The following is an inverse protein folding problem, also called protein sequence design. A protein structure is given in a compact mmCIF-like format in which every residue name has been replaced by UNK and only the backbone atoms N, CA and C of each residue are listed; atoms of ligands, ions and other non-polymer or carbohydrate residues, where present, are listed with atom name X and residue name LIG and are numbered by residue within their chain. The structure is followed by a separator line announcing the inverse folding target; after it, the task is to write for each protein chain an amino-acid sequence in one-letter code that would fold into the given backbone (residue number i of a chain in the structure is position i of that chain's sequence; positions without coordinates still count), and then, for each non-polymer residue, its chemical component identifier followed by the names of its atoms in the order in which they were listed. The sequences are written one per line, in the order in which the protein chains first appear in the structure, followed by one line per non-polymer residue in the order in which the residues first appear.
data_IF_415348628735
#
_entry.id   IF_415348628735
#
_cell.length_a   1.000
_cell.length_b   1.000
_cell.length_c   1.000
_cell.angle_alpha   90.00
_cell.angle_beta   90.00
_cell.angle_gamma   90.00
#
_symmetry.space_group_name_H-M   'P 1'
#
loop_
_entity.id
_entity.type
_entity.pdbx_description
1 polymer ?
#
# COMPACT_ATOMS: atom_id res chain seq x y z
N UNK A 1 -11.68 -18.46 1.93
CA UNK A 1 -10.37 -18.37 1.76
C UNK A 1 -9.54 -17.59 3.01
N UNK A 2 -8.66 -17.60 3.84
CA UNK A 2 -8.18 -17.09 4.55
C UNK A 2 -6.59 -16.29 4.13
N UNK A 3 -6.43 -14.95 3.79
CA UNK A 3 -5.68 -14.72 2.78
C UNK A 3 -4.73 -13.23 3.72
N UNK A 4 -3.25 -13.76 3.81
CA UNK A 4 -2.53 -12.72 4.16
C UNK A 4 -1.64 -11.83 3.19
N UNK A 5 -1.40 -10.13 3.74
CA UNK A 5 -1.04 -9.51 2.76
C UNK A 5 0.09 -8.86 3.69
N UNK A 6 0.88 -8.04 2.85
CA UNK A 6 1.36 -7.12 3.48
C UNK A 6 1.90 -6.17 2.89
N UNK A 7 1.58 -5.13 3.42
CA UNK A 7 1.70 -3.75 2.39
C UNK A 7 2.47 -2.37 2.96
N UNK A 8 2.69 -1.45 2.66
CA UNK A 8 3.72 -0.91 2.77
C UNK A 8 3.28 1.01 3.18
N UNK A 9 4.16 1.47 3.91
CA UNK A 9 3.49 3.03 4.23
C UNK A 9 4.87 3.49 3.69
N UNK A 10 4.60 4.42 2.70
CA UNK A 10 5.52 4.93 2.44
C UNK A 10 5.94 6.41 2.06
N UNK A 11 6.63 7.12 3.14
CA UNK A 11 5.90 8.59 3.01
C UNK A 11 7.36 9.40 2.68
N UNK A 12 6.85 10.25 1.75
CA UNK A 12 8.30 11.44 1.93
C UNK A 12 7.52 12.59 1.33
N UNK A 13 8.62 13.60 2.16
CA UNK A 13 8.55 15.18 1.89
C UNK A 13 6.72 15.53 2.52
N UNK A 14 5.89 14.84 3.01
CA UNK A 14 4.98 15.02 3.76
C UNK A 14 3.92 14.31 2.84
N UNK A 15 3.61 13.33 2.16
CA UNK A 15 3.20 12.90 1.03
C UNK A 15 3.33 11.37 1.38
N UNK A 16 2.47 10.56 0.97
CA UNK A 16 2.07 9.35 1.14
C UNK A 16 1.77 8.39 -0.01
N UNK A 17 2.52 6.84 -0.55
CA UNK A 17 2.02 6.44 -1.45
C UNK A 17 0.97 6.23 -1.21
N UNK A 18 0.04 5.97 -2.04
CA UNK A 18 -0.96 5.02 -2.35
C UNK A 18 -1.28 5.08 -4.08
N UNK A 19 -2.81 3.87 -3.83
CA UNK A 19 -3.11 3.44 -5.04
C UNK A 19 -4.64 3.66 -5.09
N UNK A 20 -4.86 4.56 -6.18
CA UNK A 20 -6.57 4.91 -6.47
C UNK A 20 -6.80 3.54 -7.65
N UNK A 21 -7.99 3.40 -6.29
CA UNK A 21 -9.05 2.71 -7.11
C UNK A 21 -10.36 3.40 -7.39
N UNK A 22 -10.39 2.88 -8.85
CA UNK A 22 -11.61 3.65 -9.03
C UNK A 22 -12.48 1.66 -9.77
N UNK A 23 -13.74 1.49 -9.16
CA UNK A 23 -14.12 0.73 -9.43
C UNK A 23 -15.89 0.71 -9.38
N UNK A 24 -16.51 -0.07 -10.30
CA UNK A 24 -17.84 -0.09 -9.95
C UNK A 24 -18.71 1.23 -9.42
N UNK A 25 -18.01 2.75 -10.19
CA UNK A 25 -18.83 4.10 -9.68
C UNK A 25 -18.49 4.72 -8.11
N UNK A 26 -17.32 3.52 -7.50
CA UNK A 26 -16.87 3.91 -6.22
C UNK A 26 -15.27 4.31 -6.16
N UNK A 27 -14.72 5.39 -5.47
CA UNK A 27 -13.42 5.76 -5.70
C UNK A 27 -13.14 5.76 -4.67
N UNK A 28 -11.79 4.79 -4.19
CA UNK A 28 -11.14 4.93 -2.96
C UNK A 28 -9.69 5.00 -3.06
N UNK A 29 -9.24 4.63 -1.97
CA UNK A 29 -7.34 4.37 -2.11
C UNK A 29 -7.21 3.40 -0.79
N UNK A 30 -6.03 2.67 -1.40
CA UNK A 30 -5.44 1.08 -0.70
C UNK A 30 -3.86 1.68 -1.02
N UNK A 31 -3.48 1.26 0.51
CA UNK A 31 -1.79 0.94 0.30
C UNK A 31 -1.00 0.03 -0.49
N UNK A 32 -0.03 0.51 -1.12
CA UNK A 32 0.39 -0.69 -2.15
C UNK A 32 0.64 -1.90 -1.53
N UNK A 33 0.60 -3.41 -2.00
CA UNK A 33 1.07 -4.49 -1.44
C UNK A 33 0.46 -5.78 -2.05
N UNK A 34 0.24 -6.32 -1.20
CA UNK A 34 -0.49 -7.56 -1.99
C UNK A 34 -0.30 -8.79 -0.89
N UNK A 35 -1.01 -10.04 -1.54
CA UNK A 35 -1.00 -11.37 -0.93
C UNK A 35 0.81 -12.17 -0.57
N UNK A 36 0.53 -12.14 0.46
CA UNK A 36 1.93 -13.17 0.77
C UNK A 36 1.76 -14.73 -0.39
N UNK A 37 2.85 -14.78 -0.34
CA UNK A 37 3.15 -16.04 -1.07
C UNK A 37 3.72 -17.17 -0.06
N UNK A 38 3.50 -18.47 -0.15
CA UNK A 38 3.82 -19.80 0.46
C UNK A 38 5.49 -19.44 0.55
N UNK A 39 6.02 -20.12 1.38
CA UNK A 39 7.25 -19.46 1.77
C UNK A 39 7.72 -17.86 1.99
N UNK A 40 7.15 -17.17 1.99
CA UNK A 40 7.23 -15.79 1.87
C UNK A 40 7.27 -15.20 3.42
N UNK A 41 7.94 -14.27 3.53
CA UNK A 41 7.84 -13.31 5.33
C UNK A 41 6.84 -12.38 4.56
N UNK A 42 6.10 -11.60 5.45
CA UNK A 42 5.51 -10.61 5.42
C UNK A 42 5.98 -9.45 4.32
N UNK A 43 6.98 -9.35 5.21
CA UNK A 43 8.16 -8.20 4.64
C UNK A 43 8.88 -8.68 3.16
N UNK A 44 8.78 -9.86 2.64
CA UNK A 44 9.12 -10.46 1.80
C UNK A 44 8.21 -10.23 0.65
N UNK A 45 6.88 -10.52 0.88
CA UNK A 45 6.18 -10.25 -0.45
C UNK A 45 5.59 -8.46 -0.26
N UNK A 46 5.95 -7.75 0.77
CA UNK A 46 5.97 -6.64 0.83
C UNK A 46 6.96 -5.60 -0.28
N UNK A 47 8.38 -6.70 -0.15
CA UNK A 47 8.95 -5.49 -1.20
C UNK A 47 8.72 -5.91 -2.72
N UNK A 48 8.32 -7.06 -2.83
CA UNK A 48 7.57 -7.63 -4.13
C UNK A 48 6.93 -7.13 -3.93
N UNK A 49 5.63 -6.93 -3.84
CA UNK A 49 4.67 -6.59 -4.07
C UNK A 49 5.08 -5.08 -4.62
N UNK A 50 5.44 -4.39 -3.87
CA UNK A 50 6.14 -2.62 -4.20
C UNK A 50 6.47 -2.87 -5.32
N UNK A 51 7.45 -3.48 -5.66
CA UNK A 51 8.12 -3.64 -7.16
C UNK A 51 7.11 -3.47 -7.98
N UNK A 52 6.30 -4.64 -7.67
CA UNK A 52 5.54 -5.22 -8.95
C UNK A 52 4.53 -3.94 -9.47
N UNK A 53 3.84 -3.59 -8.23
CA UNK A 53 3.18 -2.35 -8.43
C UNK A 53 3.30 -0.74 -8.97
N UNK A 54 4.86 -0.53 -8.23
CA UNK A 54 5.22 1.05 -8.35
C UNK A 54 6.24 0.77 -9.08
N UNK A 55 6.75 -0.18 -9.18
CA UNK A 55 8.47 -0.40 -10.10
C UNK A 55 9.76 0.44 -9.08
N UNK A 56 8.88 0.05 -7.79
CA UNK A 56 10.35 0.56 -6.31
C UNK A 56 10.78 -0.37 -5.69
N UNK A 57 12.33 -0.45 -5.67
CA UNK A 57 12.63 -0.92 -4.43
C UNK A 57 12.15 -0.20 -2.88
N UNK A 58 12.04 -1.29 -2.02
CA UNK A 58 11.98 -0.36 -1.08
C UNK A 58 12.94 -1.40 0.33
N UNK A 59 13.07 -0.27 1.28
CA UNK A 59 13.87 -0.70 2.49
C UNK A 59 12.46 -0.78 3.71
N UNK A 60 12.06 -2.22 3.82
CA UNK A 60 10.61 -2.54 4.93
C UNK A 60 12.14 -2.05 6.34
N UNK A 61 10.94 -1.47 7.07
CA UNK A 61 11.63 -1.00 8.53
C UNK A 61 11.06 -1.88 9.81
N UNK A 62 9.85 -1.48 10.19
CA UNK A 62 8.75 -1.72 11.36
C UNK A 62 7.44 -1.72 10.88
N UNK A 63 7.05 -2.69 11.85
CA UNK A 63 5.71 -2.92 11.50
C UNK A 63 4.39 -1.60 11.86
N UNK A 64 3.96 -1.23 11.44
CA UNK A 64 2.91 0.24 11.85
C UNK A 64 1.68 -0.40 12.30
N UNK A 65 1.15 -1.04 11.58
CA UNK A 65 -0.31 -1.61 11.99
C UNK A 65 -0.08 -3.24 11.43
N UNK A 66 -1.27 -3.65 12.26
CA UNK A 66 -1.67 -5.08 11.63
C UNK A 66 -3.76 -5.12 11.74
N UNK A 67 -3.81 -5.49 10.60
CA UNK A 67 -5.37 -5.90 10.67
C UNK A 67 -5.99 -6.96 10.62
N UNK A 68 -6.71 -7.45 11.26
CA UNK A 68 -7.66 -8.89 11.00
C UNK A 68 -8.69 -9.05 10.10
N UNK A 69 -8.74 -9.41 9.16
CA UNK A 69 -9.85 -9.48 8.20
C UNK A 69 -9.91 -10.98 7.92
N UNK A 70 -9.91 -10.67 6.16
CA UNK A 70 -9.71 -12.36 5.62
C UNK A 70 -8.76 -13.09 6.13
N UNK A 71 -7.94 -12.61 6.83
CA UNK A 71 -6.86 -13.17 7.15
C UNK A 71 -5.79 -11.82 7.92
N UNK A 72 -4.50 -12.08 8.25
CA UNK A 72 -3.79 -10.95 8.61
C UNK A 72 -2.93 -9.92 8.08
N UNK A 73 -3.46 -8.73 7.76
CA UNK A 73 -2.70 -7.85 6.80
C UNK A 73 -1.65 -7.30 7.60
N UNK A 74 -0.15 -6.55 7.44
CA UNK A 74 1.01 -6.12 7.55
C UNK A 74 1.29 -5.24 6.94
N UNK A 75 1.20 -4.01 7.91
CA UNK A 75 1.60 -2.81 7.33
C UNK A 75 3.12 -2.06 7.71
N UNK A 76 3.81 -2.25 6.61
CA UNK A 76 5.42 -1.81 7.31
C UNK A 76 5.51 -0.36 7.00
N UNK A 77 6.15 0.10 8.00
CA UNK A 77 6.81 1.29 7.31
C UNK A 77 8.23 0.98 6.39
N UNK A 78 8.10 2.10 4.98
CA UNK A 78 8.93 1.59 4.47
C UNK A 78 9.45 3.08 3.70
N UNK A 79 11.21 2.68 2.71
CA UNK A 79 11.53 4.07 2.32
C UNK A 79 12.13 3.52 0.66
N UNK A 80 11.81 3.95 -0.14
CA UNK A 80 12.68 3.79 -1.85
C UNK A 80 13.66 4.18 -1.49
N UNK A 81 14.70 2.53 -1.87
CA UNK A 81 16.05 2.80 -2.42
C UNK A 81 16.16 2.75 -3.92
N UNK A 82 15.66 2.43 -4.63
CA UNK A 82 15.52 2.42 -5.80
C UNK A 82 14.60 2.55 -7.00
N UNK A 83 14.44 2.85 -8.17
CA UNK A 83 13.81 2.44 -8.90
C UNK A 83 12.79 3.92 -9.12
N UNK A 84 11.98 3.60 -10.28
CA UNK A 84 10.98 5.08 -10.61
C UNK A 84 9.87 4.93 -10.32
N UNK A 85 8.83 5.59 -9.03
CA UNK A 85 7.72 5.51 -8.91
C UNK A 85 6.88 5.61 -10.28
N UNK A 86 6.08 5.08 -10.31
CA UNK A 86 4.74 4.60 -11.23
C UNK A 86 5.32 3.85 -12.63
N UNK A 87 6.73 3.00 -12.34
CA UNK A 87 7.07 2.47 -13.42
C UNK A 87 6.59 0.86 -13.40
N UNK A 88 6.06 0.52 -12.24
CA UNK A 88 5.52 -0.31 -12.15
C UNK A 88 4.26 -1.01 -12.94
N UNK A 89 3.65 -2.59 -12.61
CA UNK A 89 2.54 -2.50 -13.64
C UNK A 89 1.26 -2.54 -13.20
N UNK A 90 0.63 -1.83 -12.10
CA UNK A 90 -0.15 -1.12 -11.72
C UNK A 90 -1.42 -1.29 -13.10
N UNK A 91 -0.98 -0.41 -14.10
CA UNK A 91 -1.91 -0.34 -15.43
C UNK A 91 -2.17 -1.46 -15.46
N UNK A 92 -1.41 -2.44 -15.33
CA UNK A 92 -2.21 -4.23 -15.89
C UNK A 92 -2.73 -4.92 -15.41
N UNK A 93 -3.05 -3.84 -13.83
CA UNK A 93 -4.64 -5.08 -13.48
C UNK A 93 -5.37 -4.59 -13.98
N UNK A 94 -5.84 -3.39 -14.52
CA UNK A 94 -7.03 -2.74 -14.76
C UNK A 94 -7.71 -3.62 -16.03
N UNK A 95 -6.52 -4.32 -16.66
CA UNK A 95 -6.91 -5.46 -17.90
C UNK A 95 -7.87 -6.37 -17.43
N UNK A 96 -7.90 -6.60 -16.34
CA UNK A 96 -8.54 -7.64 -15.86
C UNK A 96 -9.92 -7.93 -14.95
N UNK A 97 -10.39 -6.54 -15.34
CA UNK A 97 -11.73 -6.08 -14.85
C UNK A 97 -11.53 -5.92 -13.47
N UNK A 98 -10.78 -5.61 -12.86
CA UNK A 98 -10.31 -5.29 -11.67
C UNK A 98 -10.25 -3.58 -11.31
N UNK A 99 -11.21 -2.46 -12.31
CA UNK A 99 -11.03 -1.32 -11.92
C UNK A 99 -9.59 -0.97 -12.89
N UNK A 100 -9.56 0.48 -12.06
CA UNK A 100 -8.17 1.02 -12.19
C UNK A 100 -7.44 1.05 -11.06
N UNK A 101 -5.66 1.26 -11.61
CA UNK A 101 -5.12 1.39 -10.36
C UNK A 101 -4.32 2.62 -10.77
N UNK A 102 -4.05 3.15 -10.06
CA UNK A 102 -3.50 4.26 -10.21
C UNK A 102 -2.33 4.92 -9.17
N UNK A 103 -1.25 4.72 -9.30
CA UNK A 103 -0.43 5.38 -7.86
C UNK A 103 -0.28 6.63 -8.41
N UNK A 104 0.17 6.98 -7.05
CA UNK A 104 0.10 8.35 -6.67
C UNK A 104 0.40 8.67 -5.35
N UNK A 105 0.89 10.36 -5.24
CA UNK A 105 0.88 10.66 -3.88
C UNK A 105 0.24 11.68 -3.27
N UNK A 106 -0.31 11.41 -2.20
CA UNK A 106 -1.40 11.75 -0.97
C UNK A 106 -0.85 12.99 -0.42
N UNK A 107 -0.60 14.50 0.08
CA UNK A 107 -0.70 15.03 1.25
C UNK A 107 -1.08 14.33 2.55
N UNK A 108 -0.32 13.70 3.32
CA UNK A 108 -0.58 12.60 4.18
C UNK A 108 -0.93 13.77 5.53
N UNK A 109 -1.72 14.81 5.09
CA UNK A 109 -2.80 15.88 6.13
C UNK A 109 -3.86 16.04 5.73
N UNK A 110 -3.74 15.44 3.94
CA UNK A 110 -5.45 14.50 3.97
C UNK A 110 -5.77 13.84 3.88
N UNK A 111 -5.04 12.47 4.39
CA UNK A 111 -5.23 11.23 4.98
C UNK A 111 -6.75 10.83 5.31
N UNK A 112 -6.58 11.43 6.21
CA UNK A 112 -8.14 11.38 6.90
C UNK A 112 -9.29 11.67 6.54
N UNK A 113 -9.56 12.48 5.42
CA UNK A 113 -10.48 13.61 4.04
C UNK A 113 -10.76 12.59 3.01
N UNK A 114 -10.22 11.09 2.54
CA UNK A 114 -10.43 10.63 1.66
C UNK A 114 -11.11 8.83 2.10
N UNK A 115 -11.39 8.11 1.26
CA UNK A 115 -12.05 7.71 1.52
C UNK A 115 -10.84 6.09 1.69
N UNK A 116 -9.86 5.68 2.24
CA UNK A 116 -8.67 4.81 2.55
C UNK A 116 -9.40 3.50 3.09
N UNK A 117 -9.09 2.15 2.56
CA UNK A 117 -9.10 0.58 3.02
C UNK A 117 -7.72 -0.15 3.01
N UNK A 118 -8.03 -0.66 4.36
CA UNK A 118 -8.51 -0.42 5.26
C UNK A 118 -8.21 0.95 6.26
N UNK A 119 -9.49 1.58 6.78
CA UNK A 119 -9.60 2.66 7.41
C UNK A 119 -8.47 2.66 8.93
N UNK A 120 -8.70 1.51 9.44
CA UNK A 120 -8.36 1.28 10.57
C UNK A 120 -6.43 1.82 10.79
N UNK A 121 -5.89 1.68 9.49
CA UNK A 121 -4.55 1.93 9.41
C UNK A 121 -4.28 3.02 9.70
N UNK A 122 -5.09 3.99 9.23
CA UNK A 122 -5.14 5.55 9.27
C UNK A 122 -4.57 6.52 10.68
N UNK A 123 -4.99 5.94 11.80
CA UNK A 123 -4.76 6.41 13.04
C UNK A 123 -3.61 5.80 13.20
N UNK A 124 -3.32 4.72 13.64
CA UNK A 124 -1.93 4.48 13.11
C UNK A 124 -0.56 5.06 12.40
N UNK A 125 -1.02 5.73 11.48
CA UNK A 125 -0.33 6.69 10.51
C UNK A 125 0.06 7.89 11.10
N UNK A 126 -0.87 8.15 11.56
CA UNK A 126 -1.21 9.48 12.26
C UNK A 126 -0.43 9.84 13.07
N UNK A 127 -0.32 8.34 14.32
CA UNK A 127 0.30 8.18 15.24
C UNK A 127 1.81 8.55 15.23
N UNK A 128 2.07 7.84 14.34
CA UNK A 128 3.83 7.46 13.93
C UNK A 128 4.19 8.66 13.39
N UNK A 129 3.51 9.64 12.26
CA UNK A 129 4.38 10.42 11.61
C UNK A 129 3.76 11.69 12.14
N UNK A 130 2.70 11.94 13.66
CA UNK A 130 2.82 13.05 13.89
C UNK A 130 3.67 14.03 15.02
N UNK A 131 4.00 14.86 14.54
CA UNK A 131 4.95 16.08 14.95
C UNK A 131 4.48 17.16 16.24
#
# INVERSE_FOLDING_TARGET
MIRNRGGAIIVQEGKIALIKRIREGETYYVFPGGGIEEGETAEEATKREIYEELGVHVKVEHLIAKVEYKGTEYYFNAHIIDGVFGSGKAEEFKLKDRGSYIPLWLPIHELEKVSIKPYEVVGSICNHYKK
#
